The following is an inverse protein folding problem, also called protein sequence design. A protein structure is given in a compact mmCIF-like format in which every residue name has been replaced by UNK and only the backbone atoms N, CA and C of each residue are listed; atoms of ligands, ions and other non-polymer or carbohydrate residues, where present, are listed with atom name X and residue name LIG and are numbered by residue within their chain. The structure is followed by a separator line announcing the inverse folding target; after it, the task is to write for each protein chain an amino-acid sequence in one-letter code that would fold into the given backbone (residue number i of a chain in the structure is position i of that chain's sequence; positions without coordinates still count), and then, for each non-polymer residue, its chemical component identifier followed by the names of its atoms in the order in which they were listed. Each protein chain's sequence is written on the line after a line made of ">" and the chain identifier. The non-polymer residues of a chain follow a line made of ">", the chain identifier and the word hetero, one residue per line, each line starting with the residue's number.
data_IF_652896359743
#
_entry.id   IF_652896359743
#
_cell.length_a   1.000
_cell.length_b   1.000
_cell.length_c   1.000
_cell.angle_alpha   90.00
_cell.angle_beta   90.00
_cell.angle_gamma   90.00
#
_symmetry.space_group_name_H-M   'P 1'
#
loop_
_entity.id
_entity.type
_entity.pdbx_description
1 polymer ?
#
# COMPACT_ATOMS: atom_id res chain seq x y z
N UNK A 1 -0.07 9.32 19.24
CA UNK A 1 1.14 9.57 17.96
C UNK A 1 1.63 11.29 18.89
N UNK A 2 2.64 11.91 18.95
CA UNK A 2 3.21 13.29 19.10
C UNK A 2 3.74 13.28 18.39
N UNK A 3 3.90 15.05 18.46
CA UNK A 3 4.66 15.81 17.23
C UNK A 3 6.12 15.15 16.89
N UNK A 4 6.98 14.64 18.05
CA UNK A 4 8.10 14.57 17.75
C UNK A 4 8.33 13.21 17.36
N UNK A 5 7.35 12.32 16.83
CA UNK A 5 7.27 10.87 16.12
C UNK A 5 6.58 11.03 15.33
N UNK A 6 5.90 11.63 14.50
CA UNK A 6 5.44 11.97 13.45
C UNK A 6 6.33 11.07 12.06
N UNK A 7 7.67 11.10 11.66
CA UNK A 7 8.42 10.92 10.96
C UNK A 7 8.28 9.47 11.10
N UNK A 8 7.68 8.89 11.87
CA UNK A 8 7.50 6.67 12.09
C UNK A 8 6.85 6.07 11.33
N UNK A 9 5.41 7.21 11.02
CA UNK A 9 4.28 7.00 10.73
C UNK A 9 4.30 7.73 9.24
N UNK A 10 5.22 7.04 8.22
CA UNK A 10 5.23 7.18 6.47
C UNK A 10 3.95 6.54 6.04
N UNK A 11 2.85 7.06 5.51
CA UNK A 11 2.17 6.10 5.06
C UNK A 11 2.33 4.76 3.75
N UNK A 12 1.68 3.87 3.49
CA UNK A 12 1.83 2.76 2.24
C UNK A 12 1.90 3.64 1.44
N UNK A 13 1.50 4.31 0.61
CA UNK A 13 1.77 5.05 -0.70
C UNK A 13 3.42 5.90 -0.76
N UNK A 14 3.52 6.49 0.32
CA UNK A 14 4.56 7.18 0.72
C UNK A 14 5.79 6.36 0.61
N UNK A 15 5.94 5.08 1.84
CA UNK A 15 6.79 3.85 1.62
C UNK A 15 7.10 2.84 0.29
N UNK A 16 6.15 3.35 -0.82
CA UNK A 16 6.06 2.51 -1.86
C UNK A 16 6.04 1.25 -2.06
N UNK A 17 5.92 0.38 -2.85
CA UNK A 17 5.73 -1.23 -3.03
C UNK A 17 6.99 -1.89 -2.86
N UNK A 18 8.07 -1.47 -3.13
CA UNK A 18 9.74 -2.02 -3.21
C UNK A 18 9.36 -2.11 -1.56
N UNK A 19 9.97 -1.36 -0.39
CA UNK A 19 10.05 -2.12 0.64
C UNK A 19 8.70 -3.14 1.11
N UNK A 20 7.59 -2.35 0.98
CA UNK A 20 6.29 -3.37 1.21
C UNK A 20 7.13 -5.06 1.12
N UNK A 21 7.01 -5.06 -0.44
CA UNK A 21 7.40 -6.26 -0.78
C UNK A 21 8.55 -7.11 -0.29
N UNK A 22 9.49 -6.02 0.29
CA UNK A 22 10.86 -6.70 0.72
C UNK A 22 10.74 -7.39 2.17
N UNK A 23 9.80 -6.29 2.58
CA UNK A 23 9.48 -6.73 4.23
C UNK A 23 8.78 -8.43 3.97
N UNK A 24 7.89 -8.63 3.36
CA UNK A 24 6.87 -9.52 2.91
C UNK A 24 7.64 -10.47 2.39
N UNK A 25 8.77 -10.64 1.82
CA UNK A 25 9.65 -11.74 1.08
C UNK A 25 10.46 -11.88 1.97
N UNK A 26 10.83 -11.60 3.50
CA UNK A 26 11.52 -12.05 4.91
C UNK A 26 10.48 -12.59 5.63
N UNK A 27 8.97 -11.71 5.68
CA UNK A 27 7.99 -13.09 6.67
C UNK A 27 8.09 -14.60 5.50
N UNK A 28 7.83 -14.44 4.65
CA UNK A 28 7.29 -15.13 3.48
C UNK A 28 8.16 -16.68 3.82
N UNK A 29 9.42 -16.58 4.08
CA UNK A 29 10.48 -17.59 4.16
C UNK A 29 10.08 -18.34 5.50
N UNK A 30 8.94 -17.46 6.82
CA UNK A 30 8.85 -18.62 8.00
C UNK A 30 6.94 -18.74 8.02
N UNK A 31 6.42 -18.53 6.82
CA UNK A 31 5.16 -18.51 6.81
C UNK A 31 5.08 -19.83 5.34
N UNK A 32 4.87 -21.02 6.19
CA UNK A 32 4.13 -22.54 5.33
C UNK A 32 3.11 -21.83 4.15
N UNK A 33 2.17 -21.40 4.34
CA UNK A 33 0.45 -20.94 3.34
C UNK A 33 1.09 -19.39 2.19
N UNK A 34 0.33 -18.53 2.97
CA UNK A 34 0.21 -17.14 2.28
C UNK A 34 0.10 -15.70 3.11
N UNK A 35 0.54 -15.05 2.34
CA UNK A 35 0.41 -13.21 3.34
C UNK A 35 -0.25 -12.45 2.33
N UNK A 36 -1.91 -11.86 2.61
CA UNK A 36 -2.54 -10.66 1.98
C UNK A 36 -1.83 -9.65 1.98
N UNK A 37 -0.95 -9.34 0.60
CA UNK A 37 -0.22 -8.52 0.16
C UNK A 37 -0.76 -7.44 -1.19
N UNK A 38 -1.25 -6.16 -0.10
CA UNK A 38 -1.90 -5.11 -0.78
C UNK A 38 -0.37 -4.27 -1.48
N UNK A 39 -0.23 -3.88 -2.55
CA UNK A 39 0.23 -3.05 -2.99
C UNK A 39 -0.11 -1.46 -3.09
N UNK A 40 0.34 -0.61 -2.49
CA UNK A 40 -0.33 0.75 -2.66
C UNK A 40 0.71 1.54 -4.04
N UNK A 41 -0.89 2.56 -4.56
CA UNK A 41 0.55 3.18 -6.02
C UNK A 41 -0.66 4.80 -5.60
N UNK A 42 0.34 5.83 -6.24
CA UNK A 42 -0.52 6.68 -6.38
C UNK A 42 -1.27 6.73 -8.07
N UNK A 43 -2.61 7.60 -7.66
CA UNK A 43 -2.97 7.71 -9.05
C UNK A 43 -2.05 8.65 -10.36
N UNK A 44 -1.18 8.57 -10.13
CA UNK A 44 -0.11 8.70 -10.84
C UNK A 44 0.71 7.70 -11.46
N UNK A 45 0.45 6.53 -11.04
CA UNK A 45 1.03 5.17 -11.56
C UNK A 45 0.92 5.08 -12.86
N UNK A 46 1.65 4.23 -13.53
CA UNK A 46 1.16 3.36 -14.84
C UNK A 46 1.47 2.26 -14.64
N UNK A 47 0.34 1.77 -15.35
CA UNK A 47 0.08 -0.17 -15.77
C UNK A 47 1.75 -0.78 -15.83
N UNK A 48 3.12 0.35 -16.54
CA UNK A 48 4.19 -0.63 -16.74
C UNK A 48 4.57 -0.34 -15.01
N UNK A 49 4.70 0.76 -14.15
CA UNK A 49 4.83 0.43 -12.82
C UNK A 49 4.51 -0.55 -12.16
N UNK A 50 2.82 -0.22 -12.22
CA UNK A 50 2.60 -1.71 -11.30
C UNK A 50 2.63 -2.91 -11.95
N UNK A 51 3.26 -3.32 -13.43
CA UNK A 51 3.77 -4.32 -13.53
C UNK A 51 5.51 -4.44 -13.22
N UNK A 52 5.97 -3.79 -13.20
CA UNK A 52 7.33 -3.68 -12.66
C UNK A 52 7.43 -4.19 -10.93
N UNK A 53 6.63 -3.74 -10.54
CA UNK A 53 6.20 -3.95 -9.03
C UNK A 53 5.72 -5.81 -8.67
N UNK A 54 5.03 -5.85 -9.36
CA UNK A 54 4.81 -7.56 -9.85
C UNK A 54 5.56 -8.28 -10.11
N UNK A 55 6.51 -7.59 -11.07
CA UNK A 55 7.39 -8.49 -11.45
C UNK A 55 8.65 -8.81 -10.00
N UNK A 56 8.63 -7.54 -9.86
CA UNK A 56 10.00 -7.90 -8.23
C UNK A 56 9.35 -8.61 -7.38
N UNK A 57 7.87 -8.21 -7.11
CA UNK A 57 6.96 -9.59 -6.22
C UNK A 57 7.42 -10.45 -6.77
N UNK A 58 7.42 -10.96 -7.58
CA UNK A 58 7.39 -12.28 -8.16
C UNK A 58 9.18 -12.94 -8.10
N UNK A 59 10.11 -12.02 -8.19
CA UNK A 59 11.70 -12.26 -8.21
C UNK A 59 11.73 -12.68 -6.53
N UNK A 60 11.77 -11.79 -5.77
CA UNK A 60 11.51 -12.02 -4.65
C UNK A 60 10.74 -13.04 -3.72
N UNK A 61 10.34 -13.92 -4.72
CA UNK A 61 9.60 -15.16 -3.67
C UNK A 61 8.04 -14.68 -3.40
N UNK A 62 7.60 -13.75 -3.53
CA UNK A 62 6.39 -13.91 -2.96
C UNK A 62 4.90 -14.41 -3.53
N UNK A 63 4.23 -15.52 -2.51
CA UNK A 63 3.30 -16.33 -3.18
C UNK A 63 2.44 -15.46 -3.53
N UNK A 64 1.93 -14.62 -2.94
CA UNK A 64 0.14 -14.01 -3.66
C UNK A 64 0.39 -12.88 -3.27
N UNK A 65 -0.38 -12.10 -4.34
CA UNK A 65 -0.93 -10.43 -4.31
C UNK A 65 -2.22 -10.40 -4.58
N UNK A 66 -2.45 -9.65 -3.35
CA UNK A 66 -4.49 -9.45 -2.86
C UNK A 66 -5.05 -8.23 -3.91
N UNK A 67 -4.32 -6.99 -3.74
CA UNK A 67 -4.52 -5.95 -4.04
C UNK A 67 -3.75 -4.72 -5.05
N UNK A 68 -4.21 -4.60 -6.20
CA UNK A 68 -3.77 -2.81 -6.47
C UNK A 68 -4.14 -2.16 -6.01
N UNK A 69 -3.94 -1.52 -4.88
CA UNK A 69 -4.72 -0.26 -4.61
C UNK A 69 -4.19 0.86 -5.07
N UNK A 70 -4.87 1.79 -5.74
CA UNK A 70 -4.43 3.53 -6.04
C UNK A 70 -5.41 4.15 -5.19
N UNK A 71 -4.26 5.37 -4.78
CA UNK A 71 -4.86 6.43 -3.93
C UNK A 71 -5.84 6.96 -4.56
N UNK A 72 -7.29 6.59 -4.15
CA UNK A 72 -8.42 7.69 -4.42
C UNK A 72 -8.23 9.22 -3.93
N UNK A 73 -8.71 9.76 -4.58
CA UNK A 73 -9.28 11.43 -5.02
C UNK A 73 -10.40 11.28 -3.98
N UNK A 74 -10.94 12.28 -3.15
CA UNK A 74 -11.82 12.19 -2.34
C UNK A 74 -12.73 12.64 -3.82
N UNK A 75 -14.52 12.47 -3.71
CA UNK A 75 -14.98 12.55 -5.12
C UNK A 75 -15.59 13.57 -4.07
N UNK A 76 -15.90 13.99 -5.71
CA UNK A 76 -16.78 15.88 -5.04
C UNK A 76 -17.84 15.46 -4.11
N UNK A 77 -18.60 16.33 -3.25
CA UNK A 77 -19.69 16.02 -2.29
C UNK A 77 -19.29 14.82 -1.10
N UNK A 78 -18.10 14.18 -1.39
CA UNK A 78 -17.83 13.09 0.06
C UNK A 78 -16.60 13.57 0.82
N UNK A 79 -16.63 14.46 0.78
CA UNK A 79 -15.63 15.52 2.06
C UNK A 79 -15.59 15.13 2.91
N UNK A 80 -15.13 15.24 4.38
CA UNK A 80 -15.91 14.56 5.79
C UNK A 80 -16.21 15.61 6.30
N UNK A 81 -15.77 17.12 5.30
CA UNK A 81 -16.39 18.39 6.18
C UNK A 81 -17.99 18.33 5.80
N UNK A 82 -18.33 17.82 3.98
CA UNK A 82 -19.52 17.55 3.86
C UNK A 82 -20.61 16.80 4.81
N UNK A 83 -19.53 15.94 5.25
CA UNK A 83 -20.82 14.38 5.95
C UNK A 83 -20.60 14.50 7.88
N UNK A 84 -21.18 16.46 7.82
CA UNK A 84 -20.45 16.64 9.61
C UNK A 84 -21.65 15.66 10.32
N UNK A 85 -22.98 15.17 9.63
CA UNK A 85 -24.10 14.70 10.45
C UNK A 85 -23.27 12.95 10.63
N UNK A 86 -22.22 13.16 10.05
CA UNK A 86 -21.85 11.24 10.24
C UNK A 86 -20.64 10.94 10.79
N UNK A 87 -19.48 12.47 10.66
CA UNK A 87 -18.22 12.27 11.98
C UNK A 87 -18.52 12.04 12.97
N UNK A 88 -17.26 11.03 13.82
CA UNK A 88 -17.50 10.86 14.81
C UNK A 88 -16.25 11.89 15.67
#
# INVERSE_FOLDING_TARGET
>A
MNNDNLALYQDAYEIGPEKIIDTYAEATRHVDQGLSLTLFFPDTATTRDINKAQIYAWKKGIKTLYYIRLRQLALEGTEIEGCVSCAL
#
